data_IF_738964563907
#
_entry.id   IF_738964563907
#
_cell.length_a   1.000
_cell.length_b   1.000
_cell.length_c   1.000
_cell.angle_alpha   90.00
_cell.angle_beta   90.00
_cell.angle_gamma   90.00
#
_symmetry.space_group_name_H-M   'P 1'
#
loop_
_entity.id
_entity.type
_entity.pdbx_description
1 polymer ?
#
# COMPACT_ATOMS: atom_id res chain seq x y z
N UNK A 1 -45.42 4.66 -18.91
CA UNK A 1 -43.88 5.59 -18.91
C UNK A 1 -44.32 6.85 -17.78
N UNK A 2 -44.96 7.77 -18.12
CA UNK A 2 -45.06 9.02 -17.02
C UNK A 2 -45.47 8.65 -15.73
N UNK A 3 -45.54 7.21 -15.11
CA UNK A 3 -45.90 6.19 -13.52
C UNK A 3 -44.49 6.09 -13.20
N UNK A 4 -44.21 5.16 -14.49
CA UNK A 4 -42.86 4.55 -13.91
C UNK A 4 -41.44 6.14 -13.71
N UNK A 5 -41.26 7.13 -14.69
CA UNK A 5 -40.16 8.30 -14.64
C UNK A 5 -41.11 8.84 -13.20
N UNK A 6 -42.41 9.20 -12.28
CA UNK A 6 -42.33 9.43 -11.03
C UNK A 6 -41.78 8.55 -10.51
N UNK A 7 -41.98 7.56 -10.41
CA UNK A 7 -41.37 6.37 -9.44
C UNK A 7 -40.10 6.73 -9.03
N UNK A 8 -39.44 6.54 -10.92
CA UNK A 8 -37.99 6.66 -10.76
C UNK A 8 -38.01 7.89 -9.95
N UNK A 9 -38.04 9.19 -10.61
CA UNK A 9 -38.16 10.22 -9.65
C UNK A 9 -38.44 10.82 -8.03
N UNK A 10 -39.06 9.81 -7.70
CA UNK A 10 -39.38 10.03 -5.76
C UNK A 10 -38.41 8.87 -5.53
N UNK A 11 -38.35 7.79 -6.18
CA UNK A 11 -37.38 6.77 -5.84
C UNK A 11 -35.77 7.57 -5.23
N UNK A 12 -35.49 8.49 -6.12
CA UNK A 12 -34.58 9.05 -6.23
C UNK A 12 -34.45 10.19 -5.02
N UNK A 13 -35.53 11.18 -4.91
CA UNK A 13 -35.41 12.12 -3.61
C UNK A 13 -35.68 11.15 -2.61
N UNK A 14 -36.25 10.09 -2.17
CA UNK A 14 -36.20 9.64 -1.32
C UNK A 14 -34.32 9.26 -0.90
N UNK A 15 -34.07 8.72 -1.60
CA UNK A 15 -32.16 8.47 -1.86
C UNK A 15 -31.68 10.27 -1.60
N UNK A 16 -31.70 10.96 -1.93
CA UNK A 16 -31.77 12.34 -1.28
C UNK A 16 -31.54 12.69 -0.08
N UNK A 17 -32.69 12.47 0.65
CA UNK A 17 -32.91 12.68 1.48
C UNK A 17 -32.08 11.57 3.01
N UNK A 18 -31.26 10.78 2.70
CA UNK A 18 -30.33 10.00 3.25
C UNK A 18 -28.82 10.66 3.68
N UNK A 19 -28.66 11.23 4.97
CA UNK A 19 -28.11 12.09 5.56
C UNK A 19 -26.36 11.48 5.11
N UNK A 20 -26.30 10.19 4.89
CA UNK A 20 -25.23 9.15 5.16
C UNK A 20 -24.29 9.14 3.63
N UNK A 21 -25.14 9.92 2.61
CA UNK A 21 -24.13 9.41 0.83
C UNK A 21 -22.80 10.55 0.63
N UNK A 22 -21.94 9.11 0.47
CA UNK A 22 -20.44 9.94 -0.13
C UNK A 22 -20.90 10.21 -1.66
N UNK A 23 -21.89 9.92 -2.21
CA UNK A 23 -21.91 9.96 -3.55
C UNK A 23 -23.29 11.16 -3.84
N UNK A 24 -23.29 12.45 -4.22
CA UNK A 24 -24.35 13.12 -4.50
C UNK A 24 -24.61 12.89 -6.07
N UNK A 25 -25.19 12.25 -6.46
CA UNK A 25 -25.86 12.86 -7.82
C UNK A 25 -26.78 14.04 -8.09
N UNK A 26 -26.63 15.13 -9.27
CA UNK A 26 -26.78 16.17 -9.40
C UNK A 26 -28.24 15.86 -10.31
N UNK A 27 -29.57 15.67 -9.47
CA UNK A 27 -30.40 15.26 -10.43
C UNK A 27 -30.99 16.84 -11.15
N UNK A 28 -31.06 17.79 -10.72
CA UNK A 28 -31.53 19.02 -11.30
C UNK A 28 -30.82 18.98 -12.91
N UNK A 29 -29.79 18.09 -13.23
CA UNK A 29 -29.20 18.12 -14.96
C UNK A 29 -30.10 17.09 -15.37
N UNK A 30 -30.70 16.48 -15.15
CA UNK A 30 -31.64 15.23 -15.51
C UNK A 30 -32.67 15.76 -16.30
N UNK A 31 -33.08 16.62 -15.89
CA UNK A 31 -34.34 17.17 -16.03
C UNK A 31 -34.61 18.16 -17.03
N UNK A 32 -33.50 18.12 -18.25
CA UNK A 32 -33.81 19.12 -19.33
C UNK A 32 -33.39 18.60 -20.37
N UNK A 33 -32.81 17.79 -21.15
CA UNK A 33 -33.25 17.12 -22.37
C UNK A 33 -33.93 15.39 -22.06
N UNK A 34 -34.37 15.40 -20.85
CA UNK A 34 -34.47 13.75 -20.69
C UNK A 34 -36.13 13.36 -21.65
N UNK A 35 -37.18 14.32 -21.91
CA UNK A 35 -37.94 14.08 -21.90
C UNK A 35 -38.42 13.35 -23.91
N UNK A 36 -37.67 14.24 -24.48
CA UNK A 36 -37.71 13.84 -25.85
C UNK A 36 -37.27 12.29 -26.32
N UNK A 37 -36.08 11.61 -25.22
CA UNK A 37 -35.98 10.16 -25.27
C UNK A 37 -36.83 9.42 -24.91
N UNK A 38 -37.21 9.61 -24.15
CA UNK A 38 -38.24 8.90 -23.18
C UNK A 38 -39.90 8.71 -24.06
N UNK A 39 -40.12 9.67 -24.76
CA UNK A 39 -41.17 9.59 -25.90
C UNK A 39 -40.69 9.19 -27.21
N UNK A 40 -39.76 9.04 -27.67
CA UNK A 40 -38.62 8.33 -28.43
C UNK A 40 -38.99 6.54 -28.49
N UNK A 41 -38.33 6.34 -27.27
CA UNK A 41 -38.43 5.16 -26.52
C UNK A 41 -40.21 4.35 -26.33
N UNK A 42 -40.98 5.49 -25.78
CA UNK A 42 -42.32 4.98 -25.62
C UNK A 42 -43.25 4.68 -27.24
N UNK A 43 -42.59 5.57 -28.05
CA UNK A 43 -43.21 5.63 -29.67
C UNK A 43 -42.76 4.19 -30.30
N UNK A 44 -40.89 3.76 -30.06
CA UNK A 44 -40.85 2.69 -30.85
C UNK A 44 -41.59 1.53 -29.90
N UNK A 45 -41.87 1.65 -28.82
CA UNK A 45 -42.40 0.35 -27.69
C UNK A 45 -44.19 0.08 -28.47
N UNK A 46 -44.64 1.38 -28.74
CA UNK A 46 -46.05 1.22 -29.64
C UNK A 46 -45.93 0.82 -30.49
N UNK A 47 -44.89 1.21 -30.96
CA UNK A 47 -44.99 0.67 -32.97
C UNK A 47 -44.71 -0.39 -32.71
N UNK A 48 -43.92 -0.67 -32.15
CA UNK A 48 -43.74 -2.49 -31.54
C UNK A 48 -45.03 -3.50 -31.65
N UNK A 49 -45.52 -2.50 -30.49
CA UNK A 49 -47.10 -3.64 -30.00
C UNK A 49 -48.40 -3.25 -31.10
N UNK A 50 -47.89 -1.84 -31.97
CA UNK A 50 -48.78 -2.04 -32.72
C UNK A 50 -48.80 -2.77 -34.06
N UNK A 51 -47.80 -2.91 -34.67
CA UNK A 51 -47.14 -4.29 -35.76
C UNK A 51 -47.88 -5.62 -35.34
N UNK A 52 -47.43 -5.66 -34.10
CA UNK A 52 -47.99 -7.50 -33.12
C UNK A 52 -48.96 -7.80 -33.35
N UNK A 53 -49.93 -6.32 -32.96
CA UNK A 53 -51.64 -6.32 -32.68
C UNK A 53 -52.09 -6.97 -33.99
N UNK A 54 -52.03 -6.25 -35.31
CA UNK A 54 -52.39 -5.95 -36.43
C UNK A 54 -52.65 -7.14 -37.14
N UNK A 55 -52.98 -8.63 -37.34
CA UNK A 55 -52.66 -8.88 -38.27
C UNK A 55 -52.31 -9.05 -39.90
N UNK A 56 -52.32 -7.93 -40.43
CA UNK A 56 -52.25 -7.69 -41.96
C UNK A 56 -50.91 -7.05 -41.89
N UNK A 57 -50.78 -6.40 -41.03
CA UNK A 57 -48.75 -6.04 -41.11
C UNK A 57 -48.18 -6.73 -40.62
N UNK A 58 -48.45 -8.14 -39.94
CA UNK A 58 -47.64 -9.14 -39.79
C UNK A 58 -47.28 -10.25 -41.09
N UNK A 59 -48.11 -9.95 -41.62
CA UNK A 59 -48.03 -10.51 -43.08
C UNK A 59 -47.47 -9.47 -44.30
N UNK A 60 -46.97 -8.39 -44.05
CA UNK A 60 -45.77 -7.57 -44.28
C UNK A 60 -44.72 -7.53 -43.92
N UNK A 61 -44.80 -7.55 -42.25
CA UNK A 61 -43.40 -7.90 -41.35
C UNK A 61 -42.82 -9.12 -41.19
N UNK A 62 -43.37 -10.26 -41.87
CA UNK A 62 -42.65 -11.39 -41.62
C UNK A 62 -41.50 -11.73 -43.16
N UNK A 63 -41.62 -11.19 -44.26
CA UNK A 63 -40.98 -11.09 -45.13
C UNK A 63 -39.57 -10.07 -45.23
N UNK A 64 -39.58 -9.29 -44.00
CA UNK A 64 -38.59 -7.89 -43.90
C UNK A 64 -38.22 -8.93 -42.73
N UNK A 65 -38.67 -9.35 -41.97
CA UNK A 65 -37.76 -10.05 -40.37
C UNK A 65 -36.97 -11.43 -41.00
N UNK A 66 -37.99 -11.58 -42.30
CA UNK A 66 -36.60 -13.05 -42.47
C UNK A 66 -35.87 -12.84 -43.30
N UNK A 67 -36.09 -11.71 -44.03
CA UNK A 67 -35.08 -10.44 -44.51
C UNK A 67 -33.78 -10.64 -43.74
N UNK A 68 -34.05 -9.64 -42.49
CA UNK A 68 -33.29 -9.57 -41.18
C UNK A 68 -32.65 -10.92 -40.90
N UNK A 69 -33.40 -11.76 -40.50
CA UNK A 69 -32.84 -12.96 -39.73
C UNK A 69 -32.14 -14.14 -40.93
N UNK A 70 -32.25 -14.28 -41.92
CA UNK A 70 -31.78 -15.05 -42.87
C UNK A 70 -29.97 -14.87 -42.46
N UNK A 71 -29.38 -16.38 -42.56
CA UNK A 71 -27.99 -16.30 -42.45
C UNK A 71 -27.78 -16.11 -43.81
N UNK A 72 -26.39 -15.33 -43.59
CA UNK A 72 -25.33 -14.62 -45.22
C UNK A 72 -24.54 -15.43 -44.84
N UNK A 73 -23.60 -15.72 -45.78
CA UNK A 73 -22.43 -16.08 -45.50
C UNK A 73 -21.00 -15.75 -46.87
N UNK A 74 -20.41 -15.49 -45.92
CA UNK A 74 -19.34 -14.70 -47.12
C UNK A 74 -17.92 -15.28 -46.36
N UNK A 75 -17.41 -16.67 -47.50
CA UNK A 75 -16.70 -18.03 -47.43
C UNK A 75 -17.04 -19.14 -45.62
N UNK A 76 -15.94 -18.82 -44.74
CA UNK A 76 -16.71 -19.21 -43.54
C UNK A 76 -17.32 -18.14 -42.21
N UNK A 77 -17.58 -17.59 -42.94
CA UNK A 77 -18.31 -16.03 -41.91
C UNK A 77 -19.46 -16.45 -42.16
N UNK A 78 -20.52 -16.55 -41.30
CA UNK A 78 -21.95 -16.43 -41.06
C UNK A 78 -22.59 -15.53 -40.37
N UNK A 79 -23.54 -14.43 -40.97
CA UNK A 79 -24.11 -13.43 -40.45
C UNK A 79 -25.30 -13.13 -40.66
N UNK A 80 -26.19 -12.40 -40.19
CA UNK A 80 -27.41 -11.91 -40.31
C UNK A 80 -27.44 -10.33 -40.33
N UNK A 81 -28.30 -9.42 -41.18
CA UNK A 81 -28.75 -7.68 -40.81
C UNK A 81 -28.93 -7.86 -39.44
N UNK A 82 -29.49 -8.99 -38.59
CA UNK A 82 -30.06 -8.59 -37.00
C UNK A 82 -29.20 -8.31 -36.76
N UNK A 83 -28.14 -9.57 -36.73
CA UNK A 83 -26.80 -9.40 -35.89
C UNK A 83 -26.11 -7.93 -36.01
N UNK A 84 -25.85 -7.67 -37.17
CA UNK A 84 -25.19 -6.87 -37.78
C UNK A 84 -25.79 -5.45 -36.93
N UNK A 85 -26.84 -5.09 -37.05
CA UNK A 85 -27.71 -4.43 -36.18
C UNK A 85 -27.56 -4.02 -34.45
N UNK A 86 -27.89 -5.20 -34.36
CA UNK A 86 -27.78 -5.77 -32.65
C UNK A 86 -25.89 -5.18 -32.31
N UNK A 87 -25.04 -5.58 -32.95
CA UNK A 87 -23.84 -5.69 -32.55
C UNK A 87 -23.48 -3.57 -32.66
N UNK A 88 -24.28 -2.85 -33.70
CA UNK A 88 -23.79 -1.79 -33.45
C UNK A 88 -25.01 -1.02 -32.92
N UNK A 89 -26.06 -1.74 -32.22
CA UNK A 89 -26.76 -0.86 -30.83
C UNK A 89 -26.24 -1.22 -30.01
N UNK A 90 -25.67 -2.35 -29.82
CA UNK A 90 -24.64 -2.73 -28.44
C UNK A 90 -23.53 -1.65 -28.07
N UNK A 91 -23.21 -1.60 -29.22
CA UNK A 91 -21.85 -0.38 -28.88
C UNK A 91 -22.36 0.96 -28.79
N UNK A 92 -23.09 1.16 -29.61
CA UNK A 92 -23.86 2.52 -29.35
C UNK A 92 -24.31 3.01 -27.70
N UNK A 93 -24.92 1.40 -27.45
CA UNK A 93 -25.76 2.35 -25.72
C UNK A 93 -24.91 1.91 -25.02
N UNK A 94 -23.64 0.70 -25.40
CA UNK A 94 -22.53 0.60 -24.14
C UNK A 94 -21.72 2.38 -24.10
N UNK A 95 -21.47 2.91 -25.32
CA UNK A 95 -20.92 4.16 -25.07
C UNK A 95 -21.52 5.36 -24.49
N UNK A 96 -23.16 5.42 -24.81
CA UNK A 96 -24.17 5.87 -23.86
C UNK A 96 -24.07 6.43 -22.69
N UNK A 97 -23.88 4.30 -22.00
CA UNK A 97 -23.64 3.93 -20.60
C UNK A 97 -22.83 4.37 -20.28
N UNK A 98 -21.53 4.33 -21.11
CA UNK A 98 -19.99 5.01 -20.26
C UNK A 98 -19.67 6.37 -20.64
N UNK A 99 -20.57 7.11 -21.32
CA UNK A 99 -20.59 8.38 -20.97
C UNK A 99 -22.04 8.92 -19.93
N UNK A 100 -22.67 8.38 -20.12
CA UNK A 100 -23.66 8.89 -18.62
C UNK A 100 -23.08 8.50 -17.61
N UNK A 101 -22.47 7.45 -17.30
CA UNK A 101 -21.71 7.56 -15.95
C UNK A 101 -20.69 7.80 -15.82
N UNK A 102 -19.99 8.19 -16.85
CA UNK A 102 -18.69 9.56 -16.60
C UNK A 102 -19.28 10.75 -16.47
N UNK A 103 -20.44 11.58 -16.54
CA UNK A 103 -21.32 12.90 -16.80
C UNK A 103 -21.68 12.33 -15.38
N UNK A 104 -22.24 11.91 -14.53
CA UNK A 104 -22.71 11.52 -13.35
C UNK A 104 -21.67 11.96 -12.04
N UNK A 105 -20.67 11.03 -12.24
CA UNK A 105 -19.83 11.03 -11.45
C UNK A 105 -18.26 12.18 -11.56
N UNK A 106 -18.63 12.46 -12.49
CA UNK A 106 -17.42 13.77 -12.89
C UNK A 106 -17.94 15.10 -12.07
N UNK A 107 -19.38 15.36 -11.79
CA UNK A 107 -20.17 16.10 -11.30
C UNK A 107 -20.27 16.20 -9.56
N UNK A 108 -19.78 14.97 -9.25
CA UNK A 108 -20.06 14.55 -7.89
C UNK A 108 -18.53 15.74 -6.94
N UNK A 109 -18.86 16.30 -5.64
CA UNK A 109 -18.46 17.33 -4.72
C UNK A 109 -17.10 16.46 -4.31
N UNK A 110 -16.75 15.94 -4.50
CA UNK A 110 -15.07 15.46 -4.77
C UNK A 110 -14.39 16.41 -5.35
N UNK A 111 -14.69 16.53 -6.55
CA UNK A 111 -13.83 17.31 -7.56
C UNK A 111 -13.82 18.72 -7.26
N UNK A 112 -15.07 19.54 -6.24
CA UNK A 112 -15.62 21.45 -6.13
C UNK A 112 -14.29 21.01 -5.28
N UNK A 113 -13.57 20.71 -4.36
CA UNK A 113 -13.28 20.77 -3.01
C UNK A 113 -11.37 20.42 -3.07
N UNK A 114 -10.90 20.77 -4.60
CA UNK A 114 -9.24 20.93 -5.27
C UNK A 114 -9.35 22.28 -4.29
N UNK A 115 -10.02 23.20 -4.07
CA UNK A 115 -9.17 24.42 -3.52
C UNK A 115 -8.88 24.26 -1.87
N UNK A 116 -8.95 23.25 -1.73
CA UNK A 116 -9.00 23.27 -0.09
C UNK A 116 -7.67 22.28 0.63
N UNK A 117 -6.22 21.86 -0.68
CA UNK A 117 -5.43 21.39 -0.47
C UNK A 117 -5.09 19.86 0.23
N UNK A 118 -6.10 19.11 0.37
CA UNK A 118 -6.15 17.67 0.55
C UNK A 118 -5.88 17.24 -0.56
N UNK A 119 -5.01 16.15 -0.81
CA UNK A 119 -4.66 15.33 -2.38
C UNK A 119 -6.42 14.52 -2.25
N UNK A 120 -6.91 15.03 -2.81
CA UNK A 120 -8.19 13.92 -3.50
C UNK A 120 -8.06 12.95 -4.20
N UNK A 121 -8.59 12.11 -3.93
CA UNK A 121 -8.09 10.32 -5.23
C UNK A 121 -8.31 11.09 -6.67
N UNK A 122 -7.95 11.33 -7.26
CA UNK A 122 -8.08 11.40 -8.88
C UNK A 122 -9.36 10.64 -9.17
N UNK A 123 -10.35 11.03 -8.92
CA UNK A 123 -11.79 10.69 -9.75
C UNK A 123 -11.22 9.68 -11.10
N UNK A 124 -10.77 10.86 -11.77
CA UNK A 124 -10.59 11.04 -13.02
C UNK A 124 -10.05 9.57 -13.72
N UNK A 125 -9.01 8.84 -13.42
CA UNK A 125 -8.49 8.02 -13.32
C UNK A 125 -9.44 6.58 -13.23
N UNK A 126 -10.40 6.43 -12.24
CA UNK A 126 -10.94 5.46 -12.07
C UNK A 126 -12.14 5.49 -13.29
N UNK A 127 -12.43 6.34 -13.23
CA UNK A 127 -13.94 6.86 -14.36
C UNK A 127 -13.37 6.11 -15.58
N UNK A 128 -11.89 6.63 -16.17
CA UNK A 128 -11.58 6.16 -17.02
C UNK A 128 -11.23 4.45 -17.09
N UNK A 129 -11.24 3.96 -15.97
CA UNK A 129 -11.32 2.62 -16.27
C UNK A 129 -12.58 1.95 -16.35
N UNK A 130 -13.66 2.25 -15.19
CA UNK A 130 -14.96 1.90 -15.49
C UNK A 130 -15.26 2.50 -16.96
N UNK A 131 -15.02 3.05 -18.15
CA UNK A 131 -15.04 3.08 -18.92
C UNK A 131 -14.93 2.10 -20.14
N UNK A 132 -13.45 2.01 -19.99
CA UNK A 132 -12.61 0.91 -20.64
C UNK A 132 -13.50 -0.12 -20.14
N UNK A 133 -13.98 -0.67 -18.87
CA UNK A 133 -14.64 -1.71 -18.20
C UNK A 133 -16.25 -2.08 -18.90
N UNK A 134 -16.79 -0.97 -19.39
CA UNK A 134 -18.19 -0.46 -20.02
C UNK A 134 -18.41 -1.26 -21.36
N UNK A 135 -16.84 -0.51 -21.78
CA UNK A 135 -16.72 -0.48 -23.58
C UNK A 135 -16.83 -2.10 -23.76
N UNK A 136 -15.51 -2.81 -23.56
CA UNK A 136 -14.81 -4.28 -22.84
C UNK A 136 -16.06 -5.16 -22.81
N UNK A 137 -17.04 -5.30 -21.59
CA UNK A 137 -18.00 -5.72 -21.70
C UNK A 137 -19.16 -5.36 -23.20
N UNK A 138 -19.32 -4.53 -23.32
CA UNK A 138 -20.23 -4.19 -24.37
C UNK A 138 -19.84 -4.60 -25.64
N UNK A 139 -18.70 -4.56 -25.73
CA UNK A 139 -17.82 -5.15 -26.98
C UNK A 139 -17.79 -6.77 -27.57
N UNK A 140 -17.86 -7.37 -25.75
CA UNK A 140 -17.99 -9.10 -26.16
C UNK A 140 -19.60 -9.50 -25.92
N UNK A 141 -20.49 -8.39 -25.51
CA UNK A 141 -21.31 -8.78 -25.68
C UNK A 141 -22.05 -8.70 -27.29
N UNK A 142 -21.84 -7.45 -27.64
CA UNK A 142 -22.08 -6.95 -29.52
C UNK A 142 -20.98 -8.50 -30.13
N UNK A 143 -20.24 -9.03 -30.05
CA UNK A 143 -19.94 -10.16 -30.81
C UNK A 143 -20.88 -11.46 -30.45
N UNK A 144 -21.01 -11.47 -29.47
CA UNK A 144 -21.64 -12.60 -29.07
C UNK A 144 -23.43 -13.10 -29.95
N UNK A 145 -23.88 -11.32 -29.72
CA UNK A 145 -25.17 -11.11 -30.54
C UNK A 145 -24.83 -10.97 -32.09
N UNK A 146 -24.02 -10.78 -32.69
CA UNK A 146 -23.95 -10.91 -34.16
C UNK A 146 -23.79 -12.38 -34.36
N UNK A 147 -23.68 -13.68 -33.79
CA UNK A 147 -23.90 -14.47 -34.02
C UNK A 147 -21.89 -15.34 -34.44
N UNK A 148 -21.16 -14.15 -33.81
CA UNK A 148 -19.73 -14.14 -34.17
C UNK A 148 -18.77 -15.18 -33.33
N UNK A 149 -18.35 -16.44 -33.86
CA UNK A 149 -17.75 -17.42 -32.53
C UNK A 149 -16.94 -16.89 -31.80
N UNK A 150 -17.17 -17.04 -30.89
CA UNK A 150 -16.39 -16.67 -29.35
C UNK A 150 -15.34 -17.39 -28.90
N UNK A 151 -15.24 -18.72 -29.69
CA UNK A 151 -14.03 -19.53 -29.50
C UNK A 151 -12.49 -18.77 -29.93
N UNK A 152 -12.89 -18.37 -30.70
CA UNK A 152 -11.06 -17.64 -31.53
C UNK A 152 -10.88 -16.63 -30.68
N UNK A 153 -11.91 -15.46 -30.37
CA UNK A 153 -12.07 -14.54 -29.05
C UNK A 153 -11.91 -14.87 -27.80
N UNK A 154 -12.01 -16.24 -27.59
CA UNK A 154 -11.42 -16.43 -26.17
C UNK A 154 -10.44 -17.02 -25.96
N UNK A 155 -9.72 -17.68 -26.94
CA UNK A 155 -8.32 -17.64 -26.87
C UNK A 155 -7.71 -16.57 -26.54
N UNK A 156 -7.61 -15.90 -27.08
CA UNK A 156 -7.12 -14.58 -27.41
C UNK A 156 -7.28 -13.54 -26.09
N UNK A 157 -8.81 -13.35 -25.21
CA UNK A 157 -9.18 -12.94 -24.62
C UNK A 157 -7.96 -13.53 -23.35
N UNK A 158 -7.48 -15.19 -23.01
CA UNK A 158 -7.84 -15.88 -22.35
C UNK A 158 -6.20 -14.89 -22.30
N UNK A 159 -5.73 -15.70 -23.32
CA UNK A 159 -3.56 -15.12 -23.34
C UNK A 159 -3.18 -13.64 -22.82
N UNK A 160 -4.54 -12.59 -23.45
CA UNK A 160 -4.09 -11.49 -22.68
C UNK A 160 -4.63 -11.57 -21.03
N UNK A 161 -5.43 -12.14 -20.71
CA UNK A 161 -6.05 -12.41 -19.22
C UNK A 161 -4.71 -12.91 -18.42
N UNK A 162 -4.13 -14.05 -18.87
CA UNK A 162 -2.61 -14.06 -18.46
C UNK A 162 -1.70 -13.49 -18.21
N UNK A 163 -1.27 -12.63 -19.08
CA UNK A 163 -0.38 -11.59 -19.53
C UNK A 163 -0.93 -10.38 -18.56
N UNK A 164 -2.09 -9.95 -18.21
CA UNK A 164 -2.63 -9.17 -17.64
C UNK A 164 -2.22 -9.20 -16.47
N UNK A 165 -2.85 -10.85 -15.76
CA UNK A 165 -2.79 -11.52 -14.35
C UNK A 165 -1.44 -11.42 -14.14
N UNK A 166 -0.22 -11.77 -14.96
CA UNK A 166 1.58 -11.39 -14.60
C UNK A 166 1.55 -10.14 -14.28
N UNK A 167 1.44 -9.71 -15.18
CA UNK A 167 1.56 -7.48 -14.82
C UNK A 167 1.26 -7.03 -13.89
N UNK A 168 0.11 -7.38 -13.03
CA UNK A 168 -0.98 -7.30 -11.94
C UNK A 168 -0.49 -7.68 -10.65
N UNK A 169 0.47 -8.73 -10.64
CA UNK A 169 0.81 -9.93 -9.72
C UNK A 169 1.18 -9.16 -8.63
N UNK A 170 2.10 -8.36 -8.55
CA UNK A 170 2.68 -7.36 -7.79
C UNK A 170 2.24 -6.91 -6.94
N UNK A 171 0.93 -5.42 -7.95
CA UNK A 171 0.04 -5.12 -7.22
C UNK A 171 -1.25 -5.85 -6.34
N UNK A 172 -1.41 -7.13 -7.05
CA UNK A 172 -2.17 -7.69 -6.04
C UNK A 172 -1.88 -8.58 -5.02
N UNK A 173 -0.47 -8.87 -5.00
CA UNK A 173 0.25 -8.94 -3.54
C UNK A 173 0.18 -8.01 -2.74
N UNK A 174 0.49 -7.21 -3.05
CA UNK A 174 0.75 -5.59 -2.25
C UNK A 174 -0.62 -5.49 -0.77
N UNK A 175 -2.07 -5.49 -2.18
CA UNK A 175 -3.18 -4.85 -1.99
C UNK A 175 -3.38 -5.80 -0.65
N UNK A 176 -3.73 -7.62 -1.04
CA UNK A 176 -3.46 -8.47 -0.44
C UNK A 176 -2.95 -8.45 1.12
N UNK A 177 -1.67 -8.26 1.10
CA UNK A 177 -0.45 -8.13 2.13
C UNK A 177 -0.93 -6.93 2.77
N UNK A 178 -1.88 -5.77 2.60
CA UNK A 178 -2.54 -4.62 2.78
C UNK A 178 -3.17 -5.25 4.20
N UNK A 179 -4.86 -5.81 3.44
CA UNK A 179 -5.43 -6.42 4.06
C UNK A 179 -5.06 -7.48 5.41
N UNK A 180 -4.18 -8.06 5.05
CA UNK A 180 -3.54 -9.21 5.89
C UNK A 180 -2.87 -8.27 7.42
N UNK A 181 -2.19 -7.64 6.67
CA UNK A 181 -1.49 -6.72 7.94
C UNK A 181 -2.50 -5.64 9.03
N UNK A 182 -3.81 -5.55 8.11
CA UNK A 182 -4.90 -4.66 8.78
C UNK A 182 -5.47 -5.54 9.82
N UNK A 183 -5.83 -6.97 9.22
CA UNK A 183 -6.28 -7.73 10.01
C UNK A 183 -5.29 -9.17 11.23
N UNK A 184 -3.92 -9.02 10.57
CA UNK A 184 -3.50 -9.90 11.92
C UNK A 184 -2.44 -8.66 12.83
N UNK A 185 -2.39 -7.65 12.25
CA UNK A 185 -1.59 -5.97 13.14
C UNK A 185 -0.44 -6.87 13.78
N UNK A 186 0.54 -7.44 12.92
CA UNK A 186 1.88 -7.41 13.27
C UNK A 186 3.09 -6.09 13.22
N UNK A 187 2.15 -5.35 12.41
CA UNK A 187 2.73 -4.18 12.94
C UNK A 187 1.52 -3.08 13.11
N UNK A 188 1.65 -1.69 13.63
CA UNK A 188 0.82 -0.54 13.71
C UNK A 188 1.43 0.36 13.51
N UNK A 189 0.47 1.25 13.49
CA UNK A 189 1.12 2.83 13.46
C UNK A 189 1.35 3.16 14.92
N UNK A 190 2.77 3.91 14.68
CA UNK A 190 3.61 4.11 16.03
C UNK A 190 4.50 3.36 16.38
N UNK A 191 4.62 1.65 16.22
CA UNK A 191 5.36 0.72 16.56
C UNK A 191 7.26 1.28 15.50
N UNK A 192 8.11 0.70 16.68
CA UNK A 192 8.98 1.40 15.88
C UNK A 192 9.45 0.00 14.98
N UNK A 193 10.10 0.11 14.05
CA UNK A 193 10.08 -1.18 12.91
C UNK A 193 11.66 -1.33 12.25
N UNK A 194 12.20 -2.41 12.31
CA UNK A 194 13.06 -2.41 11.14
C UNK A 194 12.90 -3.18 10.16
N UNK A 195 13.24 -2.68 8.81
CA UNK A 195 12.80 -3.61 7.75
C UNK A 195 13.70 -3.06 6.55
N UNK A 196 14.16 -3.73 5.93
CA UNK A 196 15.37 -3.85 4.73
C UNK A 196 16.52 -3.31 5.32
N UNK A 197 16.77 -3.29 6.48
CA UNK A 197 18.20 -2.55 7.07
C UNK A 197 17.99 -1.18 7.63
N UNK A 198 16.22 -0.77 7.36
CA UNK A 198 16.27 0.57 7.66
C UNK A 198 15.27 0.57 8.68
N UNK A 199 15.32 0.95 10.49
CA UNK A 199 15.15 1.49 11.55
C UNK A 199 14.49 2.74 11.41
N UNK A 200 12.87 2.33 12.23
CA UNK A 200 12.33 3.94 12.26
C UNK A 200 10.75 3.64 12.69
N UNK A 201 10.09 4.64 12.79
CA UNK A 201 8.30 4.58 13.44
C UNK A 201 7.81 4.55 12.29
N UNK A 202 6.37 3.17 12.25
CA UNK A 202 5.51 3.28 11.29
C UNK A 202 5.03 4.30 11.55
N UNK A 203 4.53 4.94 10.65
CA UNK A 203 3.72 6.59 10.36
C UNK A 203 2.50 6.05 9.78
N UNK A 204 2.11 5.41 8.67
CA UNK A 204 1.30 5.45 7.96
C UNK A 204 1.33 3.62 7.54
N UNK A 205 -0.05 2.44 7.33
CA UNK A 205 -0.10 1.66 6.82
C UNK A 205 -1.67 2.05 6.10
N UNK A 206 -1.04 1.92 4.54
CA UNK A 206 -1.96 2.12 3.19
C UNK A 206 -2.40 0.99 2.37
N UNK A 207 -3.03 0.87 2.06
CA UNK A 207 -3.97 -0.48 1.14
C UNK A 207 -2.62 -1.17 0.46
N UNK A 208 -1.64 -0.34 -0.35
CA UNK A 208 -0.48 -1.46 -0.94
C UNK A 208 0.66 -0.67 -0.33
N UNK A 209 0.80 -0.12 -0.14
CA UNK A 209 1.80 0.39 0.87
C UNK A 209 2.40 1.28 1.95
N UNK A 210 2.96 1.16 2.91
CA UNK A 210 3.20 1.66 4.03
C UNK A 210 4.27 2.66 4.18
N UNK A 211 3.99 3.80 5.25
CA UNK A 211 5.62 4.83 5.37
C UNK A 211 5.98 4.45 7.13
N UNK A 212 7.12 4.31 6.59
CA UNK A 212 8.38 4.75 7.80
C UNK A 212 8.93 5.54 8.06
N UNK A 213 8.69 6.76 8.96
CA UNK A 213 9.59 7.72 9.44
C UNK A 213 10.98 6.92 9.89
N UNK A 214 12.29 7.46 9.50
CA UNK A 214 13.62 6.86 10.02
C UNK A 214 13.85 8.11 10.86
N UNK A 215 15.38 7.64 11.62
CA UNK A 215 15.78 8.35 12.73
C UNK A 215 16.00 10.09 12.08
N UNK A 216 16.68 9.55 10.85
CA UNK A 216 17.03 10.83 10.27
C UNK A 216 16.26 11.81 9.61
N UNK A 217 14.77 11.60 10.03
CA UNK A 217 13.81 12.34 9.56
C UNK A 217 13.18 12.12 7.84
N UNK A 218 13.65 10.81 6.99
CA UNK A 218 13.04 10.41 5.81
C UNK A 218 11.75 9.70 5.84
N UNK A 219 11.23 9.84 5.25
CA UNK A 219 9.66 8.66 4.96
C UNK A 219 9.75 7.86 3.77
N UNK A 220 10.47 6.95 4.25
CA UNK A 220 10.44 5.50 3.58
C UNK A 220 9.31 4.94 3.02
N UNK A 221 8.99 4.62 2.01
CA UNK A 221 7.92 4.07 1.31
C UNK A 221 7.60 2.55 1.23
N UNK A 222 7.50 1.46 1.65
CA UNK A 222 7.42 0.24 1.45
C UNK A 222 6.54 -0.61 1.36
N UNK A 223 6.37 -1.39 -0.20
CA UNK A 223 5.22 -2.28 -0.52
C UNK A 223 4.79 -2.95 0.75
N UNK A 224 3.59 -3.46 0.99
CA UNK A 224 3.17 -4.40 2.08
C UNK A 224 3.43 -5.66 2.07
N UNK A 225 3.60 -5.99 -0.03
CA UNK A 225 4.19 -7.62 0.19
C UNK A 225 5.64 -7.50 0.84
N UNK A 226 6.39 -6.18 0.50
CA UNK A 226 7.70 -6.61 1.42
C UNK A 226 7.84 -6.31 2.76
N UNK A 227 6.72 -5.93 3.42
CA UNK A 227 6.79 -6.06 5.09
C UNK A 227 6.21 -7.47 5.59
N UNK A 228 5.72 -8.24 4.40
CA UNK A 228 5.41 -9.41 4.99
C UNK A 228 6.09 -10.65 4.50
N UNK A 229 7.08 -10.86 3.54
CA UNK A 229 7.47 -11.13 2.84
C UNK A 229 9.29 -11.41 3.20
N UNK A 230 9.42 -10.02 4.16
CA UNK A 230 10.65 -9.78 4.48
C UNK A 230 10.48 -10.22 5.72
N UNK A 231 12.32 -10.44 6.34
CA UNK A 231 11.92 -10.23 7.68
C UNK A 231 11.57 -8.87 8.64
N UNK A 232 10.44 -8.91 9.04
CA UNK A 232 10.12 -7.48 9.93
C UNK A 232 10.54 -7.68 11.22
N UNK A 233 11.89 -6.60 11.93
CA UNK A 233 11.45 -6.57 12.94
C UNK A 233 10.82 -5.75 13.70
N UNK A 234 9.86 -6.06 14.60
CA UNK A 234 8.91 -5.03 15.28
C UNK A 234 9.67 -5.02 17.00
N UNK A 235 10.11 -3.84 17.52
CA UNK A 235 10.82 -3.77 18.90
C UNK A 235 9.78 -3.25 19.60
N UNK A 236 8.28 -2.87 19.26
CA UNK A 236 7.14 -2.54 20.19
C UNK A 236 5.82 -3.12 20.14
N UNK A 237 6.64 -4.40 19.53
CA UNK A 237 4.86 -4.93 19.07
C UNK A 237 4.75 -5.89 20.86
N UNK A 238 3.81 -6.06 21.91
CA UNK A 238 3.93 -6.29 22.96
C UNK A 238 4.45 -5.62 24.19
N UNK A 239 5.91 -5.90 24.06
CA UNK A 239 6.81 -5.29 25.51
C UNK A 239 7.60 -4.36 24.14
N UNK A 240 7.77 -2.96 25.00
CA UNK A 240 8.67 -2.03 24.10
C UNK A 240 10.06 -1.94 24.67
N UNK A 241 10.57 -2.85 25.73
CA UNK A 241 11.62 -3.38 26.12
C UNK A 241 12.61 -3.98 24.85
N UNK A 242 13.33 -2.96 25.07
CA UNK A 242 14.77 -3.51 24.29
C UNK A 242 16.00 -3.53 24.72
N UNK A 243 16.87 -4.47 24.39
CA UNK A 243 18.49 -4.41 25.11
C UNK A 243 19.30 -4.29 24.35
N UNK A 244 20.35 -3.29 24.62
CA UNK A 244 21.40 -2.71 24.72
C UNK A 244 22.81 -3.23 24.89
N UNK A 245 24.13 -2.71 24.68
CA UNK A 245 25.34 -3.26 24.97
C UNK A 245 25.90 -1.97 24.80
N UNK A 246 26.62 -1.88 25.65
CA UNK A 246 28.24 -1.14 25.67
C UNK A 246 29.43 -2.26 25.84
N UNK A 247 30.52 -1.63 25.02
CA UNK A 247 31.83 -2.35 25.28
C UNK A 247 32.89 -1.85 25.79
N UNK A 248 33.42 -2.18 26.72
CA UNK A 248 34.76 -1.24 27.55
C UNK A 248 35.95 -2.26 27.84
N UNK A 249 36.87 -1.89 27.84
CA UNK A 249 38.13 -2.49 28.00
C UNK A 249 38.75 -2.30 29.50
N UNK A 250 38.88 -2.81 30.27
CA UNK A 250 40.05 -2.59 31.14
C UNK A 250 41.09 -2.84 31.50
N UNK A 251 41.98 -2.14 32.42
CA UNK A 251 42.88 -2.89 32.53
C UNK A 251 43.76 -3.84 32.67
N UNK A 252 44.46 -4.93 32.54
CA UNK A 252 45.55 -5.69 33.13
C UNK A 252 46.06 -5.93 34.83
N UNK A 253 45.11 -6.51 35.45
CA UNK A 253 45.44 -6.27 37.35
C UNK A 253 44.38 -5.67 37.41
N UNK A 254 43.29 -5.19 37.34
CA UNK A 254 42.01 -5.28 37.56
C UNK A 254 41.31 -5.31 38.49
N UNK A 255 40.92 -5.41 39.23
CA UNK A 255 39.70 -6.31 40.18
C UNK A 255 38.66 -6.72 39.35
N UNK A 256 38.41 -7.53 38.91
CA UNK A 256 36.63 -7.70 37.74
C UNK A 256 35.87 -7.62 38.84
N UNK A 257 36.27 -8.27 39.89
CA UNK A 257 34.91 -8.54 40.85
C UNK A 257 34.34 -6.71 41.27
N UNK A 258 35.51 -6.03 41.77
CA UNK A 258 35.26 -5.19 42.12
C UNK A 258 34.41 -4.17 41.01
N UNK A 259 35.28 -4.08 39.64
CA UNK A 259 34.24 -3.40 38.74
C UNK A 259 33.40 -3.83 37.87
N UNK A 260 32.71 -5.71 38.29
CA UNK A 260 31.24 -5.78 37.78
C UNK A 260 30.50 -5.18 38.97
N UNK A 261 30.51 -5.34 40.13
CA UNK A 261 29.85 -4.46 41.45
C UNK A 261 29.70 -3.55 41.06
N UNK A 262 30.39 -2.70 41.05
CA UNK A 262 30.17 -0.87 40.47
C UNK A 262 29.61 -1.03 39.57
N UNK A 263 29.56 -1.20 38.49
CA UNK A 263 29.38 -1.23 37.19
C UNK A 263 27.47 -1.77 37.40
N UNK A 264 26.90 -2.94 38.03
CA UNK A 264 25.74 -3.19 38.20
C UNK A 264 24.93 -2.27 39.36
N UNK A 265 25.78 -1.86 40.18
CA UNK A 265 25.55 -0.70 41.23
C UNK A 265 24.80 0.42 40.34
N UNK A 266 25.99 0.60 39.16
CA UNK A 266 25.70 2.54 38.15
C UNK A 266 24.54 1.97 37.38
N UNK A 267 24.44 0.98 36.85
CA UNK A 267 23.05 0.35 36.06
C UNK A 267 22.03 0.15 36.97
N UNK A 268 22.02 0.00 38.46
CA UNK A 268 20.53 -0.41 39.09
C UNK A 268 20.12 0.76 39.70
N UNK A 269 21.15 2.34 39.61
CA UNK A 269 20.84 3.34 40.23
C UNK A 269 20.48 4.49 38.77
N UNK A 270 20.45 4.01 37.41
CA UNK A 270 19.98 4.64 36.37
C UNK A 270 18.49 4.49 36.06
N UNK A 271 18.04 5.64 36.19
CA UNK A 271 16.30 5.57 36.52
C UNK A 271 15.81 5.34 34.74
N UNK A 272 16.42 5.31 34.00
CA UNK A 272 16.03 4.80 32.26
C UNK A 272 16.53 3.34 32.20
N UNK A 273 17.18 2.84 33.02
CA UNK A 273 17.51 1.29 32.85
C UNK A 273 16.30 0.64 33.73
N UNK A 274 15.92 -0.65 33.33
CA UNK A 274 14.79 -1.46 33.40
C UNK A 274 15.99 -2.01 34.87
N UNK A 275 15.24 -2.30 36.50
CA UNK A 275 15.58 -3.52 37.20
C UNK A 275 15.45 -4.82 36.91
N UNK A 276 14.21 -4.66 35.87
CA UNK A 276 14.36 -6.11 35.69
C UNK A 276 13.65 -6.07 33.93
N UNK A 277 14.15 -7.17 33.20
CA UNK A 277 14.95 -7.76 33.34
C UNK A 277 16.45 -7.33 33.61
N UNK A 278 17.11 -8.06 34.81
CA UNK A 278 18.56 -7.70 35.38
C UNK A 278 19.49 -7.14 34.39
N UNK A 279 20.34 -6.18 34.46
CA UNK A 279 21.57 -5.93 33.66
C UNK A 279 22.46 -7.14 33.74
N UNK A 280 23.04 -6.94 32.81
CA UNK A 280 24.45 -8.46 32.67
C UNK A 280 25.48 -7.67 32.23
N UNK A 281 26.58 -8.43 33.06
CA UNK A 281 28.11 -7.30 32.81
C UNK A 281 29.25 -9.03 32.35
N UNK A 282 29.35 -9.23 31.27
CA UNK A 282 30.15 -10.41 31.23
C UNK A 282 31.80 -9.62 30.51
N UNK A 283 32.76 -10.08 31.26
CA UNK A 283 33.73 -10.38 30.81
C UNK A 283 33.98 -11.19 29.69
N UNK A 284 33.86 -10.81 28.02
CA UNK A 284 34.09 -11.82 26.94
C UNK A 284 35.55 -12.12 26.67
N UNK A 285 36.61 -11.40 27.08
CA UNK A 285 37.73 -12.12 26.46
C UNK A 285 38.81 -11.40 26.89
N UNK A 286 40.16 -11.87 27.06
CA UNK A 286 41.59 -10.83 26.89
C UNK A 286 41.73 -10.76 25.95
N UNK A 287 41.72 -9.05 25.35
CA UNK A 287 42.00 -8.57 24.45
C UNK A 287 43.63 -7.96 24.42
N UNK A 288 43.83 -7.86 23.19
CA UNK A 288 45.60 -7.29 22.94
C UNK A 288 46.00 -6.21 24.10
N UNK A 289 45.17 -5.50 24.53
CA UNK A 289 46.02 -4.47 25.50
C UNK A 289 44.64 -4.24 26.81
N UNK A 290 43.33 -5.18 27.11
CA UNK A 290 42.37 -5.02 27.82
C UNK A 290 41.92 -6.19 28.09
N UNK A 291 41.07 -6.41 29.44
CA UNK A 291 39.64 -7.16 29.26
C UNK A 291 38.80 -6.57 29.18
N UNK A 292 38.11 -6.99 28.13
CA UNK A 292 37.16 -6.97 27.61
C UNK A 292 35.45 -6.85 28.35
N UNK A 293 35.21 -6.15 28.57
CA UNK A 293 34.03 -5.81 29.27
C UNK A 293 32.43 -5.43 28.23
N UNK A 294 31.54 -6.69 28.49
CA UNK A 294 30.06 -6.47 27.92
C UNK A 294 29.40 -5.86 29.01
N UNK A 295 28.72 -4.81 28.60
CA UNK A 295 27.62 -4.21 29.72
C UNK A 295 26.26 -4.90 29.03
N UNK A 296 25.36 -5.26 29.35
CA UNK A 296 23.89 -5.36 28.19
C UNK A 296 23.11 -5.17 29.25
N UNK A 297 22.13 -4.07 28.70
CA UNK A 297 21.57 -3.54 29.98
C UNK A 297 19.76 -3.26 29.24
N UNK A 298 18.29 -2.91 29.85
CA UNK A 298 17.50 -3.15 29.18
C UNK A 298 17.17 -1.49 29.42
N UNK A 299 15.91 -1.05 28.46
CA UNK A 299 15.24 0.72 28.22
C UNK A 299 14.15 0.12 28.30
N UNK A 300 12.74 0.76 28.68
CA UNK A 300 11.45 0.85 28.36
C UNK A 300 11.12 1.30 26.95
N UNK A 301 11.65 1.89 26.51
CA UNK A 301 11.56 2.58 25.17
C UNK A 301 12.47 2.55 24.45
N UNK A 302 12.40 2.27 23.08
CA UNK A 302 13.51 2.06 22.06
C UNK A 302 14.46 3.32 21.58
N UNK A 303 13.05 4.33 21.44
CA UNK A 303 13.57 5.34 20.84
C UNK A 303 14.58 6.04 21.96
N UNK A 304 14.13 5.66 23.56
CA UNK A 304 15.64 6.71 24.34
C UNK A 304 16.70 6.19 24.38
N UNK A 305 17.13 4.71 23.77
CA UNK A 305 17.99 3.81 23.95
C UNK A 305 19.51 4.49 23.71
N UNK A 306 19.44 5.54 22.42
CA UNK A 306 20.60 5.94 22.63
C UNK A 306 21.32 7.05 23.05
N UNK A 307 20.50 7.71 23.95
CA UNK A 307 20.36 9.01 24.88
C UNK A 307 20.87 8.22 26.49
N UNK A 308 19.91 7.15 26.53
CA UNK A 308 20.73 5.96 27.99
C UNK A 308 21.69 5.54 27.47
N UNK A 309 21.81 4.91 26.66
CA UNK A 309 24.01 4.58 26.11
C UNK A 309 24.63 5.41 26.27
N UNK A 310 24.25 6.65 25.85
CA UNK A 310 25.36 8.15 25.95
C UNK A 310 25.79 8.21 27.45
N UNK A 311 24.03 8.52 28.48
CA UNK A 311 24.52 9.00 29.61
C UNK A 311 25.27 8.35 30.48
N UNK A 312 24.99 6.82 30.21
CA UNK A 312 25.44 5.69 30.76
C UNK A 312 27.16 5.35 30.60
N UNK A 313 27.60 5.34 29.02
CA UNK A 313 29.07 5.73 28.89
C UNK A 313 29.59 7.05 29.79
N UNK A 314 29.09 8.14 29.86
CA UNK A 314 29.62 9.12 30.70
C UNK A 314 29.74 8.64 31.90
N UNK A 315 28.35 8.21 32.25
CA UNK A 315 28.64 7.93 33.97
C UNK A 315 29.67 6.66 33.96
N UNK A 316 29.87 5.97 33.30
CA UNK A 316 30.79 4.57 33.52
C UNK A 316 31.99 5.45 33.57
N UNK A 317 32.25 6.19 32.54
CA UNK A 317 33.97 7.07 32.50
C UNK A 317 34.36 7.76 33.82
N UNK A 318 33.15 8.54 34.56
CA UNK A 318 33.37 8.73 35.54
C UNK A 318 33.34 7.80 36.33
N UNK A 319 32.93 7.13 37.06
CA UNK A 319 33.08 6.15 37.58
C UNK A 319 34.25 5.41 37.80
N UNK A 320 34.62 4.92 36.76
CA UNK A 320 36.14 4.64 36.51
C UNK A 320 37.57 4.92 37.33
N UNK A 321 36.78 6.71 36.67
CA UNK A 321 38.22 7.86 37.10
C UNK A 321 37.77 7.55 38.47
N UNK A 322 36.66 7.89 39.50
CA UNK A 322 36.31 7.85 40.59
C UNK A 322 37.16 6.59 41.75
N UNK A 323 36.92 5.38 41.09
CA UNK A 323 37.06 4.06 41.72
C UNK A 323 39.18 3.69 40.87
N UNK A 324 39.45 4.98 40.22
CA UNK A 324 41.04 4.24 39.61
C UNK A 324 41.04 3.30 38.95
N UNK A 325 40.18 3.03 38.11
CA UNK A 325 40.20 1.89 37.10
C UNK A 325 40.24 2.78 35.52
N UNK A 326 41.64 1.99 35.32
CA UNK A 326 42.12 2.83 34.12
C UNK A 326 41.50 1.77 32.61
N UNK A 327 40.96 2.45 31.69
CA UNK A 327 40.47 2.46 30.42
C UNK A 327 41.97 2.31 29.81
N UNK A 328 42.62 1.28 29.23
CA UNK A 328 44.25 1.58 28.86
C UNK A 328 44.49 1.50 27.38
N UNK A 329 45.25 2.60 26.89
CA UNK A 329 45.91 2.98 25.66
C UNK A 329 46.11 1.59 24.88
N UNK A 330 46.24 1.38 23.99
CA UNK A 330 47.05 0.49 22.75
C UNK A 330 48.43 0.24 23.60
N UNK A 331 48.42 -1.29 24.24
CA UNK A 331 50.40 -1.52 24.87
C UNK A 331 50.83 -1.81 24.26
N UNK A 332 52.26 -1.53 23.67
CA UNK A 332 53.32 -2.51 22.61
C UNK A 332 54.66 -2.56 23.49
N UNK A 333 55.05 -3.61 23.38
CA UNK A 333 56.03 -3.95 24.01
C UNK A 333 57.25 -3.36 22.90
N UNK A 334 58.01 -2.92 23.06
CA UNK A 334 59.00 -2.57 22.42
C UNK A 334 60.62 -2.80 22.73
N UNK A 335 61.49 -3.67 21.87
CA UNK A 335 62.52 -4.26 22.37
C UNK A 335 63.58 -3.40 21.33
N UNK A 336 64.37 -2.37 21.86
CA UNK A 336 65.26 -1.59 21.23
C UNK A 336 66.34 -2.70 20.86
N UNK A 337 66.96 -3.30 19.52
CA UNK A 337 68.26 -3.64 19.67
C UNK A 337 69.46 -3.62 19.71
N UNK A 338 69.71 -2.27 19.10
CA UNK A 338 70.83 -0.91 18.76
C UNK A 338 70.02 0.64 19.18
N UNK A 339 71.02 1.23 19.68
CA UNK A 339 70.51 3.06 19.90
C UNK A 339 72.23 3.24 19.15
N UNK A 340 71.81 4.35 18.23
CA UNK A 340 72.69 5.15 17.26
C UNK A 340 73.75 5.23 18.08
N UNK A 341 75.47 5.05 17.75
CA UNK A 341 76.30 5.97 18.88
C UNK A 341 75.99 7.73 19.24
N UNK A 342 75.71 7.91 20.19
CA UNK A 342 75.79 9.64 20.35
C UNK A 342 77.48 9.95 19.93
N UNK A 343 77.24 10.51 19.04
CA UNK A 343 78.58 11.29 18.13
C UNK A 343 78.62 12.43 19.51
N UNK A 344 80.02 12.03 19.90
CA UNK A 344 80.08 13.26 20.83
C UNK A 344 81.54 14.30 19.93
N UNK A 345 80.76 14.33 19.12
CA UNK A 345 81.81 15.55 18.03
C UNK A 345 81.10 16.60 18.60
N UNK A 346 80.59 17.17 19.14
CA UNK A 346 79.78 18.30 19.66
C UNK A 346 80.13 19.09 20.99
N UNK A 347 81.18 19.46 20.84
CA UNK A 347 82.14 20.26 21.40
C UNK A 347 83.40 20.83 20.59
N UNK A 348 83.22 21.83 20.65
CA UNK A 348 83.86 23.08 20.08
C UNK A 348 83.10 24.33 19.91
#
# INVERSE_FOLDING_TARGET
>A
LEILYKMFSLSMEVFKKSDDNYFTINLERFNSPTPKYYSLIGMIAWLYMFINFFYILQLIAQPIKDFFTSDRSIGSFVFTFEGIFLFISIIFISTLVSKMLSYLLADSKVLKDRTKGKKGIELGSWVLLLRIGIISIGLLIAFASAGIPLDRITIIISALSVGIGFGMQTLINNLVSGIIIAFEKPVNVGDVVEVAGKTGRMKSIGVRSSMVTTWDGSDVVIPNGDLLNQHLTNWTLGNSYARFGILVGVAYGTNLEEVHKFVVDLLQSHNNVLKYPQPLIIFTQFGSSSIDLAIKFWVADYSTAVTVKSDLIIAIDKLFKEKNISIPFPQQDVYIKSLPERDNNLKS
#
